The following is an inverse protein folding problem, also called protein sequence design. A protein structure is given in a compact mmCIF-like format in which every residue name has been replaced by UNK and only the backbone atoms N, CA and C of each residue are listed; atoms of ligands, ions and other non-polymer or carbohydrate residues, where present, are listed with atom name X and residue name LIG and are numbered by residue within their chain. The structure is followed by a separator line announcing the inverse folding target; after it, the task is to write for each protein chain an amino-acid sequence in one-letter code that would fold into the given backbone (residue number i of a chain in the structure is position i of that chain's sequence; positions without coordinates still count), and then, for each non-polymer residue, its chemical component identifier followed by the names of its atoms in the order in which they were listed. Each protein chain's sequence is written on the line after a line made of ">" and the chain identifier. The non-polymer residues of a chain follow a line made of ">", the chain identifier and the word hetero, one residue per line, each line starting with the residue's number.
data_IF_807837517658
#
_entry.id   IF_807837517658
#
_cell.length_a   1.000
_cell.length_b   1.000
_cell.length_c   1.000
_cell.angle_alpha   90.00
_cell.angle_beta   90.00
_cell.angle_gamma   90.00
#
_symmetry.space_group_name_H-M   'P 1'
#
loop_
_entity.id
_entity.type
_entity.pdbx_description
1 polymer ?
#
# COMPACT_ATOMS: atom_id res chain seq x y z
N UNK A 1 0.78 25.52 -33.00
CA UNK A 1 0.35 24.55 -32.41
C UNK A 1 1.64 24.47 -31.38
N UNK A 2 0.99 25.64 -30.27
CA UNK A 2 2.36 25.78 -29.20
C UNK A 2 1.59 25.78 -27.63
N UNK A 3 2.94 24.81 -27.06
CA UNK A 3 3.04 24.72 -25.37
C UNK A 3 3.79 25.79 -25.36
N UNK A 4 3.74 26.35 -24.17
CA UNK A 4 4.27 27.38 -23.51
C UNK A 4 4.59 27.14 -21.91
N UNK A 5 5.23 27.00 -21.13
CA UNK A 5 5.75 27.00 -19.87
C UNK A 5 5.53 28.25 -19.14
N UNK A 6 4.76 28.78 -18.03
CA UNK A 6 4.48 29.57 -17.57
C UNK A 6 4.75 29.16 -15.88
N UNK A 7 5.51 29.69 -15.56
CA UNK A 7 6.16 29.50 -14.18
C UNK A 7 5.43 30.24 -12.70
N UNK A 8 4.53 30.11 -11.32
CA UNK A 8 4.50 30.90 -10.60
C UNK A 8 4.62 30.53 -9.13
N UNK A 9 5.56 31.24 -8.75
CA UNK A 9 5.86 30.63 -7.24
C UNK A 9 4.57 31.28 -6.26
N UNK A 10 4.01 30.53 -5.49
CA UNK A 10 3.91 30.93 -4.00
C UNK A 10 3.95 30.18 -3.25
N UNK A 11 4.28 30.25 -1.81
CA UNK A 11 4.86 29.40 -0.78
C UNK A 11 4.71 28.29 -0.43
N UNK A 12 3.58 27.71 -0.41
CA UNK A 12 2.91 26.52 0.82
C UNK A 12 2.00 26.06 -0.36
N UNK A 13 1.12 26.15 -1.11
CA UNK A 13 0.55 25.15 -2.20
C UNK A 13 -0.09 25.40 -3.36
N UNK A 14 0.80 24.97 -4.33
CA UNK A 14 0.28 25.07 -5.47
C UNK A 14 -1.00 23.63 -6.11
N UNK A 15 -1.78 23.36 -6.30
CA UNK A 15 -3.06 22.79 -6.80
C UNK A 15 -3.51 22.40 -7.52
N UNK A 16 -3.83 21.04 -8.18
CA UNK A 16 -4.19 21.11 -9.70
C UNK A 16 -4.35 19.59 -10.52
N UNK A 17 -4.89 19.08 -11.45
CA UNK A 17 -5.30 18.18 -12.30
C UNK A 17 -5.89 18.00 -13.76
N UNK A 18 -5.21 17.60 -15.12
CA UNK A 18 -5.42 18.05 -16.32
C UNK A 18 -6.92 17.78 -16.98
N UNK A 19 -7.35 18.55 -17.76
CA UNK A 19 -9.00 17.95 -18.40
C UNK A 19 -8.32 18.59 -19.84
N UNK A 20 -9.73 17.89 -20.54
CA UNK A 20 -9.24 18.02 -22.08
C UNK A 20 -11.19 18.63 -22.50
N UNK A 21 -11.22 19.90 -23.04
CA UNK A 21 -12.17 20.52 -23.49
C UNK A 21 -13.11 20.48 -24.82
N UNK A 22 -13.72 19.87 -25.28
CA UNK A 22 -14.04 20.43 -26.82
C UNK A 22 -14.46 21.79 -27.15
N UNK A 23 -14.31 22.47 -28.08
CA UNK A 23 -14.29 23.67 -28.15
C UNK A 23 -15.84 24.30 -27.98
N UNK A 24 -16.58 23.44 -28.05
CA UNK A 24 -18.17 24.04 -28.04
C UNK A 24 -19.07 24.06 -26.87
N UNK A 25 -18.40 23.23 -25.86
CA UNK A 25 -19.45 23.45 -24.86
C UNK A 25 -19.44 24.31 -23.70
N UNK A 26 -20.57 24.98 -23.42
CA UNK A 26 -21.03 26.08 -22.57
C UNK A 26 -20.07 25.86 -21.39
N UNK A 27 -20.04 26.73 -20.25
CA UNK A 27 -19.55 27.26 -19.01
C UNK A 27 -20.03 26.35 -18.32
N UNK A 28 -21.17 26.52 -18.34
CA UNK A 28 -22.21 25.86 -17.17
C UNK A 28 -22.29 24.61 -17.35
N UNK A 29 -22.61 24.28 -18.65
CA UNK A 29 -22.46 22.62 -18.59
C UNK A 29 -20.77 22.31 -18.22
N UNK A 30 -19.67 22.88 -18.34
CA UNK A 30 -18.37 22.50 -18.44
C UNK A 30 -17.94 22.35 -16.51
N UNK A 31 -18.70 23.80 -16.17
CA UNK A 31 -18.95 23.41 -14.37
C UNK A 31 -19.57 22.65 -13.75
N UNK A 32 -20.55 22.30 -14.38
CA UNK A 32 -21.81 20.93 -14.01
C UNK A 32 -21.22 19.80 -14.46
N UNK A 33 -19.92 19.78 -15.26
CA UNK A 33 -19.60 18.34 -15.50
C UNK A 33 -18.23 18.19 -14.20
N UNK A 34 -17.69 19.10 -14.33
CA UNK A 34 -16.31 19.49 -13.33
C UNK A 34 -16.93 19.47 -11.71
N UNK A 35 -18.53 19.88 -11.25
CA UNK A 35 -19.03 19.47 -10.34
C UNK A 35 -19.19 17.71 -10.02
N UNK A 36 -19.84 17.68 -10.85
CA UNK A 36 -20.09 16.26 -11.16
C UNK A 36 -19.55 15.03 -11.41
N UNK A 37 -18.03 14.92 -11.45
CA UNK A 37 -16.93 14.70 -11.32
C UNK A 37 -16.20 14.62 -10.27
N UNK A 38 -16.26 15.40 -10.33
CA UNK A 38 -15.39 16.57 -8.44
C UNK A 38 -15.82 16.04 -7.28
N UNK A 39 -17.62 15.87 -7.50
CA UNK A 39 -17.94 15.47 -6.28
C UNK A 39 -17.95 14.26 -5.47
N UNK A 40 -17.19 12.94 -5.83
CA UNK A 40 -16.81 11.87 -5.27
C UNK A 40 -15.65 12.20 -4.65
N UNK A 41 -14.92 13.08 -4.80
CA UNK A 41 -13.60 13.19 -4.42
C UNK A 41 -13.11 14.84 -3.52
N UNK A 42 -14.31 15.60 -3.68
CA UNK A 42 -13.70 17.00 -2.71
C UNK A 42 -16.05 17.15 -2.51
N UNK A 43 -16.05 17.48 -1.17
CA UNK A 43 -17.36 17.46 -0.31
C UNK A 43 -17.88 19.07 -1.45
N UNK A 44 -19.12 19.28 -1.76
CA UNK A 44 -19.90 20.01 -2.86
C UNK A 44 -19.54 21.15 -2.34
N UNK A 45 -19.19 21.50 -0.78
CA UNK A 45 -18.66 22.74 -0.10
C UNK A 45 -17.52 23.49 -0.07
N UNK A 46 -16.44 22.47 -0.24
CA UNK A 46 -15.09 22.84 -0.11
C UNK A 46 -14.37 23.87 -1.34
N UNK A 47 -15.11 23.92 -2.68
CA UNK A 47 -14.63 24.90 -3.66
C UNK A 47 -15.00 26.05 -3.77
N UNK A 48 -14.52 27.17 -4.18
CA UNK A 48 -15.34 28.43 -4.72
C UNK A 48 -14.08 28.42 -5.64
N UNK A 49 -15.16 28.82 -7.33
CA UNK A 49 -14.76 29.25 -8.66
C UNK A 49 -14.31 31.14 -8.00
N UNK A 50 -13.44 31.48 -7.77
CA UNK A 50 -13.18 32.77 -7.45
C UNK A 50 -13.54 33.42 -9.01
N UNK A 51 -14.58 34.30 -8.62
CA UNK A 51 -15.17 35.55 -9.91
C UNK A 51 -13.66 36.86 -9.81
N UNK A 52 -12.78 36.69 -10.97
CA UNK A 52 -12.07 37.50 -11.19
C UNK A 52 -12.78 38.76 -12.01
N UNK A 53 -12.79 39.95 -11.58
CA UNK A 53 -13.38 40.98 -12.26
C UNK A 53 -13.13 41.32 -13.62
N UNK A 54 -11.86 40.05 -14.14
CA UNK A 54 -10.77 40.84 -15.34
C UNK A 54 -11.59 39.72 -16.79
N UNK A 55 -12.00 40.12 -17.61
CA UNK A 55 -12.37 39.33 -18.87
C UNK A 55 -11.25 38.43 -18.92
N UNK A 56 -11.33 37.58 -18.52
CA UNK A 56 -10.51 36.27 -19.36
C UNK A 56 -10.42 35.67 -20.89
N UNK A 57 -9.73 35.64 -21.39
CA UNK A 57 -10.16 34.97 -22.79
C UNK A 57 -10.31 33.94 -22.66
N UNK A 58 -11.49 33.25 -23.62
CA UNK A 58 -11.61 31.69 -23.70
C UNK A 58 -10.52 30.88 -23.40
N UNK A 59 -9.49 31.26 -24.14
CA UNK A 59 -8.12 30.93 -24.51
C UNK A 59 -7.64 30.39 -22.71
N UNK A 60 -7.91 31.72 -22.22
CA UNK A 60 -6.94 31.54 -20.88
C UNK A 60 -7.64 30.92 -19.80
N UNK A 61 -8.98 30.86 -19.58
CA UNK A 61 -9.68 29.87 -18.86
C UNK A 61 -9.31 28.55 -18.85
N UNK A 62 -8.87 27.91 -19.90
CA UNK A 62 -8.51 26.63 -20.04
C UNK A 62 -7.30 26.18 -19.10
N UNK A 63 -6.39 26.90 -19.45
CA UNK A 63 -5.07 26.93 -18.87
C UNK A 63 -4.67 27.11 -17.33
N UNK A 64 -5.76 26.63 -16.48
CA UNK A 64 -5.77 26.43 -15.07
C UNK A 64 -5.31 25.44 -15.22
N UNK A 65 -3.98 24.60 -15.74
CA UNK A 65 -3.39 23.27 -15.56
C UNK A 65 -3.10 23.70 -13.90
N UNK A 66 -3.65 22.67 -13.14
CA UNK A 66 -3.84 21.03 -13.26
C UNK A 66 -2.92 20.08 -13.35
N UNK A 67 -1.97 20.68 -13.00
CA UNK A 67 -0.67 19.31 -12.35
C UNK A 67 -0.08 19.28 -11.10
N UNK A 68 -0.54 19.43 -9.45
CA UNK A 68 -0.15 19.72 -8.72
C UNK A 68 -1.43 19.26 -7.22
N UNK A 69 -2.14 18.71 -7.89
CA UNK A 69 -3.38 18.36 -6.58
C UNK A 69 -2.34 17.17 -5.70
N UNK A 70 -1.15 17.67 -4.79
CA UNK A 70 -1.38 17.08 -3.58
C UNK A 70 -2.79 16.83 -2.66
N UNK A 71 -2.48 14.85 -2.98
CA UNK A 71 -2.93 14.31 -1.84
C UNK A 71 -2.39 14.60 -0.08
N UNK A 72 -2.54 15.85 0.41
CA UNK A 72 -2.40 16.58 1.49
C UNK A 72 -3.57 17.18 2.09
N UNK A 73 -4.68 16.89 1.67
CA UNK A 73 -6.00 17.56 2.71
C UNK A 73 -5.66 16.69 3.34
N UNK A 74 -4.71 16.17 3.75
CA UNK A 74 -4.48 15.54 5.79
C UNK A 74 -3.28 14.91 5.46
N UNK A 75 -2.09 15.85 5.26
CA UNK A 75 -0.87 14.71 5.12
C UNK A 75 -0.53 13.62 4.66
N UNK A 76 -1.50 12.65 3.85
CA UNK A 76 -1.66 11.37 3.89
C UNK A 76 -1.05 10.99 1.76
N UNK A 77 -0.28 10.80 1.87
CA UNK A 77 0.17 10.07 -0.02
C UNK A 77 -0.51 9.05 -0.70
N UNK A 78 -1.47 9.12 -0.58
CA UNK A 78 -2.21 8.06 -1.95
C UNK A 78 -0.87 8.01 -3.33
N UNK A 79 -1.41 6.77 -3.97
CA UNK A 79 -0.34 6.32 -5.14
C UNK A 79 -1.50 6.54 -6.18
N UNK A 80 -1.21 7.18 -7.62
CA UNK A 80 -2.43 7.00 -8.49
C UNK A 80 -2.53 6.27 -9.41
N UNK A 81 -3.64 5.26 -9.46
CA UNK A 81 -4.02 4.56 -10.53
C UNK A 81 -3.20 4.02 -11.50
N UNK A 82 -3.00 5.09 -12.36
CA UNK A 82 -1.15 5.08 -13.34
C UNK A 82 -0.06 4.50 -12.86
N UNK A 83 0.23 4.72 -11.69
CA UNK A 83 1.60 4.67 -11.36
C UNK A 83 1.24 3.00 -10.16
N UNK A 84 -0.08 2.28 -9.79
CA UNK A 84 -0.47 1.29 -9.49
C UNK A 84 -0.03 0.12 -10.65
N UNK A 85 -0.93 0.93 -11.85
CA UNK A 85 -0.91 -0.06 -13.12
C UNK A 85 0.38 -0.37 -13.90
N UNK A 86 1.50 0.65 -13.50
CA UNK A 86 3.00 0.60 -13.86
C UNK A 86 4.02 -0.71 -12.91
N UNK A 87 3.27 -1.07 -12.00
CA UNK A 87 4.16 -1.69 -11.28
C UNK A 87 3.74 -3.50 -11.32
N UNK A 88 4.83 -3.96 -11.24
CA UNK A 88 4.39 -5.54 -12.14
C UNK A 88 4.56 -6.39 -10.45
N UNK A 89 3.82 -8.02 -10.85
CA UNK A 89 3.76 -7.96 -9.83
C UNK A 89 3.58 -7.99 -8.52
N UNK A 90 4.22 -8.58 -7.30
CA UNK A 90 4.48 -7.58 -5.78
C UNK A 90 4.29 -6.65 -5.73
N UNK A 91 4.89 -5.59 -6.83
CA UNK A 91 4.63 -4.33 -6.56
C UNK A 91 3.84 -3.61 -6.56
N UNK A 92 3.03 -3.83 -7.96
CA UNK A 92 1.59 -3.73 -8.05
C UNK A 92 0.96 -3.85 -6.91
N UNK A 93 0.69 -5.57 -6.63
CA UNK A 93 -0.32 -5.52 -5.56
C UNK A 93 -0.12 -4.80 -4.19
N UNK A 94 1.73 -4.78 -3.61
CA UNK A 94 1.40 -3.90 -2.79
C UNK A 94 1.43 -2.20 -2.63
N UNK A 95 1.72 -1.38 -3.82
CA UNK A 95 0.97 -0.40 -4.47
C UNK A 95 -0.71 -0.02 -4.32
N UNK A 96 -1.02 -1.11 -4.53
CA UNK A 96 -3.15 -1.47 -4.22
C UNK A 96 -3.12 -1.63 -2.84
N UNK A 97 -2.42 -2.50 -2.19
CA UNK A 97 -3.02 -2.48 -0.64
C UNK A 97 -1.97 -1.18 0.13
N UNK A 98 -1.05 -0.62 0.16
CA UNK A 98 -1.04 0.94 0.13
C UNK A 98 -2.25 2.32 0.65
N UNK A 99 -2.56 1.92 -1.10
CA UNK A 99 -3.78 2.97 -1.17
C UNK A 99 -5.07 2.27 -0.50
N UNK A 100 -5.27 0.92 0.18
CA UNK A 100 -6.91 0.38 0.47
C UNK A 100 -6.01 0.52 2.21
N UNK A 101 -5.10 0.53 2.58
CA UNK A 101 -4.70 0.69 3.80
C UNK A 101 -4.95 2.41 4.43
N UNK A 102 -4.41 3.24 3.51
CA UNK A 102 -4.14 4.44 3.72
C UNK A 102 -5.67 4.89 3.69
N UNK A 103 -6.50 4.41 2.72
CA UNK A 103 -8.21 4.47 2.65
C UNK A 103 -8.56 4.47 4.30
N UNK A 104 -8.20 2.93 4.68
CA UNK A 104 -8.92 2.67 6.37
C UNK A 104 -8.13 3.81 7.19
N UNK A 105 -6.74 4.19 7.24
CA UNK A 105 -6.22 5.03 8.19
C UNK A 105 -6.78 6.48 8.12
N UNK A 106 -7.27 6.66 6.73
CA UNK A 106 -7.53 8.09 6.26
C UNK A 106 -9.05 8.65 7.29
N UNK A 107 -9.65 7.42 7.21
CA UNK A 107 -11.18 7.61 8.07
C UNK A 107 -11.45 7.72 8.94
N UNK A 108 -10.68 7.62 10.03
CA UNK A 108 -10.78 6.79 11.38
C UNK A 108 -9.69 7.92 12.38
N UNK A 109 -8.31 8.82 12.02
CA UNK A 109 -7.08 9.37 12.73
C UNK A 109 -6.41 10.25 11.68
N UNK A 110 -5.92 11.65 12.88
CA UNK A 110 -4.79 12.32 12.04
C UNK A 110 -3.61 12.20 12.58
N UNK A 111 -3.33 10.81 12.32
CA UNK A 111 -2.36 9.95 11.81
C UNK A 111 -1.22 10.67 10.83
N UNK A 112 -0.29 11.19 11.43
CA UNK A 112 0.92 11.89 10.53
C UNK A 112 1.54 10.97 9.56
N UNK A 113 2.17 11.85 8.14
CA UNK A 113 2.45 10.69 7.13
C UNK A 113 3.24 9.36 7.81
N UNK A 114 4.29 9.81 8.57
CA UNK A 114 5.37 9.40 8.89
C UNK A 114 5.20 7.73 9.96
N UNK A 115 4.22 8.20 10.75
CA UNK A 115 4.24 7.05 11.58
C UNK A 115 2.37 5.79 10.52
N UNK A 116 1.87 6.69 9.84
CA UNK A 116 0.99 6.09 8.87
C UNK A 116 1.94 5.02 7.71
N UNK A 117 2.80 5.47 7.24
CA UNK A 117 3.81 4.63 6.36
C UNK A 117 4.21 3.49 7.12
N UNK A 118 4.86 3.39 8.99
CA UNK A 118 5.47 2.73 9.92
C UNK A 118 4.08 1.57 9.67
N UNK A 119 2.92 2.27 10.03
CA UNK A 119 1.83 0.98 10.15
C UNK A 119 1.21 0.46 8.96
N UNK A 120 1.27 1.25 7.56
CA UNK A 120 1.33 0.51 6.50
C UNK A 120 2.35 -0.78 5.81
N UNK A 121 3.29 -0.39 6.21
CA UNK A 121 4.82 -0.96 6.18
C UNK A 121 4.58 -2.24 7.01
N UNK A 122 4.16 -2.34 8.45
CA UNK A 122 3.83 -3.52 9.34
C UNK A 122 2.85 -4.22 8.75
N UNK A 123 1.97 -3.78 8.23
CA UNK A 123 0.43 -4.46 8.01
C UNK A 123 1.11 -5.28 6.62
N UNK A 124 1.66 -4.82 5.80
CA UNK A 124 2.21 -5.39 4.32
C UNK A 124 3.44 -6.20 4.85
N UNK A 125 3.92 -6.32 5.55
CA UNK A 125 4.90 -7.37 6.27
C UNK A 125 4.08 -8.97 6.83
N UNK A 126 3.20 -8.70 7.51
CA UNK A 126 2.18 -9.84 7.65
C UNK A 126 1.04 -10.15 6.55
N UNK A 127 0.67 -9.31 5.36
CA UNK A 127 -0.09 -9.42 4.18
C UNK A 127 0.70 -10.61 3.65
N UNK A 128 2.29 -10.04 3.24
CA UNK A 128 2.74 -10.67 2.49
C UNK A 128 3.11 -12.51 2.84
N UNK A 129 3.06 -12.54 4.69
CA UNK A 129 2.86 -14.18 4.64
C UNK A 129 1.72 -14.74 4.28
N UNK A 130 0.93 -14.12 3.76
CA UNK A 130 -0.57 -14.91 3.01
C UNK A 130 -0.36 -14.59 2.00
N UNK A 131 0.61 -14.21 1.29
CA UNK A 131 0.76 -14.27 -0.47
C UNK A 131 1.71 -15.37 -0.51
N UNK A 132 2.85 -15.49 0.11
CA UNK A 132 3.90 -16.20 0.32
C UNK A 132 2.98 -18.02 0.20
N UNK A 133 1.90 -18.06 1.14
CA UNK A 133 1.56 -19.40 1.52
C UNK A 133 0.93 -19.48 0.37
N UNK A 134 -0.20 -18.34 -0.45
CA UNK A 134 -0.98 -18.42 -1.63
C UNK A 134 0.22 -19.47 -2.49
N UNK A 135 1.36 -18.45 -2.62
CA UNK A 135 2.52 -19.07 -3.80
C UNK A 135 2.80 -20.44 -3.45
N UNK A 136 3.20 -20.42 -1.99
CA UNK A 136 3.87 -21.65 -1.90
C UNK A 136 2.57 -22.95 -2.38
N UNK A 137 1.00 -22.62 -2.35
CA UNK A 137 -0.12 -23.86 -2.86
C UNK A 137 0.23 -23.49 -4.13
N UNK A 138 0.12 -22.38 -4.63
CA UNK A 138 0.06 -22.66 -6.50
C UNK A 138 1.00 -23.45 -7.01
N UNK A 139 2.72 -23.20 -5.67
CA UNK A 139 4.09 -24.19 -6.52
C UNK A 139 3.76 -25.52 -6.82
N UNK A 140 3.07 -26.04 -5.37
CA UNK A 140 2.55 -27.40 -5.20
C UNK A 140 1.99 -27.72 -6.18
N UNK A 141 1.02 -26.98 -6.71
CA UNK A 141 -0.09 -27.65 -7.43
C UNK A 141 0.75 -27.35 -9.29
N UNK A 142 1.41 -26.77 -9.30
CA UNK A 142 1.84 -26.89 -10.58
C UNK A 142 2.74 -28.26 -10.90
N UNK A 143 3.62 -28.00 -9.92
CA UNK A 143 4.72 -29.49 -9.79
C UNK A 143 3.38 -31.03 -9.96
N UNK A 144 2.92 -30.94 -9.01
CA UNK A 144 1.53 -31.88 -9.30
C UNK A 144 1.27 -32.12 -10.63
N UNK A 145 0.83 -30.61 -11.13
CA UNK A 145 -0.16 -30.94 -12.66
C UNK A 145 0.93 -31.61 -13.81
N UNK A 146 2.29 -30.97 -13.45
CA UNK A 146 3.70 -31.34 -14.68
C UNK A 146 3.41 -33.23 -14.21
N UNK A 147 3.63 -33.76 -13.01
CA UNK A 147 3.90 -35.18 -12.46
C UNK A 147 2.42 -35.68 -13.20
N UNK A 148 1.83 -35.07 -13.08
CA UNK A 148 0.48 -36.20 -13.79
C UNK A 148 0.64 -36.15 -15.46
N UNK A 149 1.07 -35.41 -16.38
CA UNK A 149 1.35 -35.12 -17.41
C UNK A 149 2.63 -35.35 -18.32
N UNK A 150 3.68 -35.85 -17.14
CA UNK A 150 4.98 -36.03 -18.22
C UNK A 150 5.49 -37.52 -17.05
N UNK A 151 5.43 -38.87 -17.97
CA UNK A 151 5.84 -39.85 -17.91
C UNK A 151 7.29 -40.01 -17.49
N UNK A 152 7.77 -39.09 -17.63
CA UNK A 152 9.57 -38.98 -17.72
C UNK A 152 9.73 -38.10 -16.56
N UNK A 153 8.91 -37.64 -15.53
CA UNK A 153 8.85 -36.83 -14.92
C UNK A 153 9.36 -37.14 -13.19
N UNK A 154 10.88 -36.79 -13.43
CA UNK A 154 12.15 -36.76 -12.15
C UNK A 154 12.04 -35.57 -10.80
N UNK A 155 11.50 -35.40 -10.23
CA UNK A 155 11.27 -34.53 -9.18
C UNK A 155 12.57 -33.74 -9.12
N UNK A 156 12.61 -32.29 -9.25
CA UNK A 156 14.48 -31.96 -9.49
C UNK A 156 14.90 -31.85 -8.00
N UNK A 157 16.21 -32.56 -8.47
CA UNK A 157 16.99 -33.06 -7.49
C UNK A 157 17.08 -31.75 -6.28
N UNK A 158 17.67 -30.46 -6.50
CA UNK A 158 18.24 -29.17 -6.08
C UNK A 158 17.38 -28.92 -4.88
N UNK A 159 15.99 -28.76 -4.87
CA UNK A 159 15.01 -28.22 -4.55
C UNK A 159 13.77 -29.06 -3.57
N UNK A 160 14.22 -29.57 -2.38
CA UNK A 160 13.36 -30.86 -1.99
C UNK A 160 11.82 -30.22 -1.51
N UNK A 161 10.85 -30.51 -1.39
CA UNK A 161 9.73 -30.66 -1.34
C UNK A 161 9.64 -30.33 0.58
N UNK A 162 10.52 -30.79 1.22
CA UNK A 162 10.35 -31.01 2.56
C UNK A 162 11.28 -29.42 3.01
N UNK A 163 12.28 -28.62 1.92
CA UNK A 163 12.96 -27.96 2.47
C UNK A 163 11.97 -26.29 2.43
N UNK A 164 11.10 -26.32 1.47
CA UNK A 164 9.31 -25.65 0.93
C UNK A 164 9.01 -25.59 2.73
N UNK A 165 8.60 -26.76 2.66
CA UNK A 165 7.52 -27.17 3.63
C UNK A 165 8.26 -26.60 5.14
N UNK A 166 9.15 -26.69 5.83
CA UNK A 166 9.55 -26.19 6.67
C UNK A 166 10.05 -24.92 6.60
N UNK A 167 10.09 -24.17 5.42
CA UNK A 167 10.41 -22.57 5.54
C UNK A 167 9.05 -22.10 5.35
N UNK A 168 7.55 -22.54 5.24
CA UNK A 168 6.47 -22.06 5.10
C UNK A 168 6.10 -22.33 6.56
N UNK A 169 6.01 -23.21 7.27
CA UNK A 169 6.15 -23.39 8.78
C UNK A 169 6.98 -22.08 9.61
N UNK A 170 8.27 -21.99 9.50
CA UNK A 170 9.16 -20.77 10.05
C UNK A 170 8.37 -19.75 9.48
N UNK A 171 7.75 -19.68 8.58
CA UNK A 171 7.04 -18.08 8.52
C UNK A 171 5.91 -17.87 9.35
N UNK A 172 5.19 -19.06 9.47
CA UNK A 172 4.13 -19.47 10.18
C UNK A 172 4.62 -18.80 11.64
N UNK A 173 5.08 -19.48 11.85
CA UNK A 173 5.79 -19.73 13.69
C UNK A 173 5.76 -18.11 13.63
N UNK A 174 6.87 -17.39 12.76
CA UNK A 174 7.17 -15.87 13.08
C UNK A 174 6.20 -15.13 12.94
N UNK A 175 4.66 -15.37 12.32
CA UNK A 175 3.55 -14.39 12.00
C UNK A 175 2.66 -14.51 13.33
N UNK A 176 2.58 -15.89 13.51
CA UNK A 176 1.86 -16.16 14.91
C UNK A 176 2.57 -15.27 16.04
N UNK A 177 3.82 -15.57 16.31
CA UNK A 177 5.09 -14.53 17.48
C UNK A 177 4.45 -13.56 17.01
N UNK A 178 5.25 -13.00 16.06
CA UNK A 178 4.84 -11.22 15.42
C UNK A 178 3.72 -10.72 16.22
N UNK A 179 2.41 -11.77 15.76
CA UNK A 179 0.86 -10.99 15.77
C UNK A 179 0.45 -10.99 17.36
N UNK A 180 1.20 -12.37 18.26
CA UNK A 180 1.06 -12.14 19.68
C UNK A 180 1.61 -11.45 20.43
N UNK A 181 3.09 -10.47 19.54
CA UNK A 181 4.00 -9.60 20.66
C UNK A 181 2.80 -8.04 20.12
N UNK A 182 1.92 -8.07 19.30
CA UNK A 182 1.71 -6.99 18.98
C UNK A 182 0.37 -6.51 19.56
N UNK A 183 -0.20 -7.85 19.64
CA UNK A 183 -1.30 -7.82 20.41
C UNK A 183 -1.23 -7.53 22.15
N UNK A 184 -0.18 -8.15 22.57
CA UNK A 184 0.39 -7.75 23.86
C UNK A 184 0.74 -6.40 23.67
N UNK A 185 1.34 -6.04 23.05
CA UNK A 185 1.74 -4.31 23.18
C UNK A 185 0.47 -3.01 22.75
N UNK A 186 -0.84 -3.75 22.31
CA UNK A 186 -1.80 -3.47 21.95
C UNK A 186 -2.59 -3.18 23.24
N UNK A 187 -2.92 -4.21 24.26
CA UNK A 187 -3.83 -4.71 25.25
C UNK A 187 -2.86 -3.58 26.54
N UNK A 188 -1.31 -4.13 26.77
CA UNK A 188 -0.79 -3.42 27.67
C UNK A 188 -0.56 -1.34 27.29
N UNK A 189 -0.56 -1.12 26.26
CA UNK A 189 -0.59 0.07 25.95
C UNK A 189 -2.16 0.34 25.94
N UNK A 190 -3.19 0.17 25.76
CA UNK A 190 -4.55 0.47 26.10
C UNK A 190 -4.85 0.67 27.11
N UNK A 191 -4.34 -0.39 28.16
CA UNK A 191 -4.49 -0.63 29.85
C UNK A 191 -3.79 0.79 29.96
N UNK A 192 -2.69 1.48 30.01
CA UNK A 192 -1.93 2.71 30.62
C UNK A 192 -2.76 3.97 30.13
N UNK A 193 -3.47 3.72 28.49
CA UNK A 193 -4.28 4.59 28.24
C UNK A 193 -5.63 5.00 29.07
N UNK A 194 -6.26 3.87 29.60
CA UNK A 194 -7.32 3.88 30.28
C UNK A 194 -7.35 4.11 31.17
N UNK A 195 -6.57 3.91 32.53
CA UNK A 195 -5.92 4.04 33.49
C UNK A 195 -4.95 4.49 33.92
N UNK A 196 -5.04 5.53 33.84
CA UNK A 196 -3.80 7.04 34.42
C UNK A 196 -3.14 7.17 35.49
N UNK A 197 -3.74 6.32 36.55
CA UNK A 197 -3.36 6.79 38.20
C UNK A 197 -3.24 4.89 38.21
N UNK A 198 -2.87 4.05 37.20
CA UNK A 198 -2.43 2.36 37.77
C UNK A 198 -1.67 2.19 39.12
N UNK A 199 -1.62 1.63 39.78
CA UNK A 199 -0.84 1.77 41.02
C UNK A 199 0.82 1.27 40.48
N UNK A 200 0.87 0.44 39.51
CA UNK A 200 2.10 -0.53 39.13
C UNK A 200 2.22 0.21 37.61
N UNK A 201 1.92 1.13 37.36
CA UNK A 201 2.26 2.24 35.46
C UNK A 201 3.42 1.87 35.54
N UNK A 202 4.37 2.23 36.36
CA UNK A 202 5.75 2.32 35.94
C UNK A 202 6.22 1.10 35.84
N UNK A 203 5.49 -0.39 36.11
CA UNK A 203 6.01 -1.80 35.59
C UNK A 203 5.25 -2.59 34.11
N UNK A 204 4.06 -1.17 34.16
CA UNK A 204 3.54 -1.81 33.17
C UNK A 204 4.57 -0.97 31.66
N UNK A 205 4.46 0.33 32.36
CA UNK A 205 5.56 0.64 31.05
C UNK A 205 7.23 -0.01 30.69
N UNK A 206 7.36 -0.66 31.72
CA UNK A 206 8.27 -1.19 31.17
C UNK A 206 7.92 -2.86 30.74
N UNK A 207 6.98 -3.15 31.07
CA UNK A 207 6.75 -4.41 30.05
C UNK A 207 6.15 -4.22 28.71
N UNK A 208 5.63 -2.30 28.38
CA UNK A 208 5.22 -2.53 27.35
C UNK A 208 6.57 -1.92 26.55
N UNK A 209 7.76 -1.62 26.74
CA UNK A 209 9.18 -1.22 26.43
C UNK A 209 9.64 -2.64 25.82
N UNK A 210 9.77 -3.55 26.75
CA UNK A 210 10.24 -5.31 26.86
C UNK A 210 9.66 -5.41 25.35
N UNK A 211 7.89 -5.75 25.38
CA UNK A 211 7.30 -6.21 24.14
C UNK A 211 7.19 -5.50 22.99
N UNK A 212 7.46 -4.19 22.82
CA UNK A 212 7.98 -3.22 21.98
C UNK A 212 9.46 -3.91 21.21
N UNK A 213 10.75 -4.43 21.75
CA UNK A 213 11.91 -4.82 21.36
C UNK A 213 11.20 -5.95 21.24
N UNK A 214 10.76 -7.05 21.99
CA UNK A 214 10.83 -8.32 21.18
C UNK A 214 10.45 -8.74 19.84
N UNK A 215 8.96 -7.09 19.92
CA UNK A 215 8.02 -7.09 18.74
C UNK A 215 9.20 -7.00 17.28
N UNK A 216 9.92 -5.87 17.57
CA UNK A 216 10.79 -5.43 16.20
C UNK A 216 11.74 -6.89 15.96
N UNK A 217 12.47 -7.57 17.25
CA UNK A 217 13.05 -9.19 17.14
C UNK A 217 12.25 -9.74 16.16
N UNK A 218 11.10 -9.78 16.20
CA UNK A 218 10.36 -10.98 15.45
C UNK A 218 10.05 -10.34 14.47
N UNK A 219 9.38 -9.40 14.13
CA UNK A 219 9.66 -8.70 12.88
C UNK A 219 10.43 -8.75 12.02
N UNK A 220 11.67 -8.68 12.31
CA UNK A 220 13.03 -9.19 11.81
C UNK A 220 13.35 -10.45 11.46
N UNK A 221 13.15 -11.18 12.17
CA UNK A 221 12.91 -12.68 11.98
C UNK A 221 11.51 -13.07 11.08
N UNK A 222 10.99 -12.80 10.78
CA UNK A 222 10.06 -12.89 9.87
C UNK A 222 9.81 -12.36 8.86
N UNK A 223 10.90 -11.03 8.51
CA UNK A 223 11.15 -10.72 7.44
C UNK A 223 12.23 -11.80 6.83
N UNK A 224 13.62 -12.24 7.30
CA UNK A 224 14.22 -13.14 7.09
C UNK A 224 13.25 -14.68 6.74
N UNK A 225 12.60 -15.31 7.11
CA UNK A 225 11.98 -15.98 6.97
C UNK A 225 10.79 -16.20 5.53
N UNK A 226 10.36 -14.72 5.44
CA UNK A 226 9.54 -14.69 4.15
C UNK A 226 10.85 -14.50 2.55
N UNK A 227 12.16 -13.77 2.94
CA UNK A 227 13.29 -13.37 2.11
C UNK A 227 13.75 -15.12 1.64
N UNK A 228 13.94 -15.95 2.76
CA UNK A 228 14.58 -17.38 2.50
C UNK A 228 13.26 -18.20 2.09
N UNK A 229 12.25 -18.06 2.02
CA UNK A 229 10.91 -18.80 1.60
C UNK A 229 10.85 -17.96 0.43
N UNK A 230 10.88 -16.80 -0.20
CA UNK A 230 10.64 -16.35 -1.75
C UNK A 230 11.88 -16.45 -2.75
N UNK A 231 12.82 -16.66 -1.79
CA UNK A 231 14.12 -17.26 -2.39
C UNK A 231 13.84 -18.86 -3.56
N UNK A 232 13.63 -19.11 -2.32
CA UNK A 232 12.96 -20.96 -2.86
C UNK A 232 11.81 -21.06 -3.59
N UNK A 233 10.56 -20.45 -3.54
CA UNK A 233 9.81 -20.54 -4.60
C UNK A 233 10.20 -20.11 -5.90
N UNK A 234 11.15 -18.81 -5.77
CA UNK A 234 11.53 -18.32 -6.93
C UNK A 234 12.62 -19.41 -7.61
N UNK A 235 13.61 -19.74 -7.16
CA UNK A 235 14.13 -21.33 -7.38
C UNK A 235 13.53 -22.06 -8.46
N UNK A 236 12.11 -22.76 -7.21
CA UNK A 236 11.54 -23.80 -7.91
C UNK A 236 10.42 -23.77 -9.08
N UNK A 237 10.08 -22.06 -9.02
CA UNK A 237 9.17 -21.72 -10.22
C UNK A 237 9.98 -21.60 -11.34
N UNK A 238 11.36 -21.12 -11.03
CA UNK A 238 12.50 -21.61 -12.18
C UNK A 238 12.68 -23.31 -12.90
N UNK A 239 13.10 -24.39 -12.29
CA UNK A 239 13.01 -25.43 -12.25
C UNK A 239 11.74 -26.20 -12.94
N UNK A 240 10.39 -25.52 -12.31
CA UNK A 240 9.44 -26.04 -12.98
C UNK A 240 8.75 -25.28 -14.44
N UNK A 241 9.05 -24.03 -14.54
CA UNK A 241 9.32 -23.43 -16.38
C UNK A 241 9.92 -23.98 -17.33
N UNK A 242 11.82 -24.45 -16.69
CA UNK A 242 12.03 -25.31 -17.45
C UNK A 242 11.98 -26.90 -18.24
N UNK A 243 11.00 -27.41 -17.66
CA UNK A 243 9.98 -28.53 -18.02
C UNK A 243 8.90 -28.25 -19.39
N UNK A 244 9.09 -28.96 -20.36
CA UNK A 244 8.35 -28.79 -21.60
C UNK A 244 6.99 -28.87 -21.12
N UNK A 245 5.89 -28.01 -21.65
CA UNK A 245 4.74 -28.54 -21.56
C UNK A 245 3.99 -29.17 -22.28
#
# INVERSE_FOLDING_TARGET
>A
MDVKLIDVEHPEKAVAILFYVEPDILLSEMRNMISNQVADIISSNDYQFQHHEVELSRSQESSVILRNIRLTSNDKSFLMNADIEKGKGSEKEYRRFWNEEVRKMAKYTSIGKKEMHKQVNERWKLKRCSLLEAETKNVQELEKNIAEKADDWQAPKTMKKATISKNIERVREATENTQSLRETVGSLSQTLKRNPDLVNRAEVERNVKRAKTSLISSMSELRKAQDTLRKNLGAKKLQLSEYPK
#
